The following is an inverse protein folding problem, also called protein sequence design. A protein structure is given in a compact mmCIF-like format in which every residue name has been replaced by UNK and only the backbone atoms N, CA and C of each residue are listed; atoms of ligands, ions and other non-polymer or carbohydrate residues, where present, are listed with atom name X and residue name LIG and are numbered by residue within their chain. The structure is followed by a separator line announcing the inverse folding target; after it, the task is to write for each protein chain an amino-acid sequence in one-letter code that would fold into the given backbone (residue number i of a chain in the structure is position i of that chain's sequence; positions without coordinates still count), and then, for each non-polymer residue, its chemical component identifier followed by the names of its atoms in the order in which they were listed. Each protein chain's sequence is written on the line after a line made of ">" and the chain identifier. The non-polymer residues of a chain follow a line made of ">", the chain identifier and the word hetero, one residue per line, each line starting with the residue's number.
data_IF_847438319426
#
_entry.id   IF_847438319426
#
_cell.length_a   1.000
_cell.length_b   1.000
_cell.length_c   1.000
_cell.angle_alpha   90.00
_cell.angle_beta   90.00
_cell.angle_gamma   90.00
#
_symmetry.space_group_name_H-M   'P 1'
#
loop_
_entity.id
_entity.type
_entity.pdbx_description
1 polymer ?
#
# COMPACT_ATOMS: atom_id res chain seq x y z
N UNK A 1 10.34 31.32 6.49
CA UNK A 1 11.44 30.84 5.51
C UNK A 1 12.83 30.51 6.63
N UNK A 2 13.96 31.69 6.30
CA UNK A 2 15.42 30.96 7.27
C UNK A 2 14.99 30.75 8.83
N UNK A 3 14.13 31.77 9.41
CA UNK A 3 13.85 31.03 11.13
C UNK A 3 13.14 29.76 11.17
N UNK A 4 12.17 29.21 10.00
CA UNK A 4 11.76 27.46 9.73
C UNK A 4 12.83 26.94 10.26
N UNK A 5 13.64 26.88 8.81
CA UNK A 5 14.81 25.91 8.60
C UNK A 5 15.99 25.68 9.88
N UNK A 6 16.03 27.25 10.52
CA UNK A 6 17.03 27.02 12.02
C UNK A 6 16.26 26.29 12.50
N UNK A 7 14.81 26.13 13.56
CA UNK A 7 13.96 25.91 14.16
C UNK A 7 14.11 24.35 14.11
N UNK A 8 13.70 23.86 12.52
CA UNK A 8 14.03 22.34 11.90
C UNK A 8 15.46 21.86 12.40
N UNK A 9 16.38 22.25 12.19
CA UNK A 9 17.59 21.87 12.34
C UNK A 9 17.87 21.81 13.64
N UNK A 10 17.28 22.44 14.36
CA UNK A 10 17.20 22.45 16.09
C UNK A 10 16.89 21.01 16.81
N UNK A 11 15.29 21.37 16.28
CA UNK A 11 14.48 19.96 16.58
C UNK A 11 15.30 18.92 16.12
N UNK A 12 15.47 18.65 15.10
CA UNK A 12 16.59 17.08 14.35
C UNK A 12 17.89 17.12 15.47
N UNK A 13 18.68 18.58 16.05
CA UNK A 13 19.63 17.75 16.86
C UNK A 13 19.24 17.29 17.98
N UNK A 14 18.12 18.05 18.44
CA UNK A 14 18.19 17.26 19.91
C UNK A 14 17.06 16.32 20.11
N UNK A 15 16.02 16.22 18.51
CA UNK A 15 15.67 14.88 18.62
C UNK A 15 16.64 13.49 18.13
N UNK A 16 17.91 13.90 18.12
CA UNK A 16 18.78 12.62 17.85
C UNK A 16 19.62 12.52 19.01
N UNK A 17 19.57 13.45 20.14
CA UNK A 17 20.31 13.21 21.27
C UNK A 17 18.99 12.54 22.10
N UNK A 18 17.72 11.97 22.11
CA UNK A 18 16.85 11.58 22.41
C UNK A 18 15.60 12.31 23.58
N UNK A 19 15.65 13.79 22.96
CA UNK A 19 14.55 14.51 23.29
C UNK A 19 13.69 14.11 22.77
N UNK A 20 12.94 13.51 23.64
CA UNK A 20 11.05 13.46 23.17
C UNK A 20 10.44 14.51 22.79
N UNK A 21 10.62 15.30 23.50
CA UNK A 21 9.21 17.01 23.20
C UNK A 21 9.77 17.58 22.09
N UNK A 22 11.20 17.43 21.65
CA UNK A 22 11.58 18.07 20.56
C UNK A 22 11.36 17.08 19.39
N UNK A 23 11.39 15.75 19.44
CA UNK A 23 10.65 14.67 18.36
C UNK A 23 9.71 15.07 18.14
N UNK A 24 8.74 14.77 19.16
CA UNK A 24 7.23 15.56 18.99
C UNK A 24 6.99 16.40 18.70
N UNK A 25 7.62 17.60 18.25
CA UNK A 25 7.32 18.75 17.82
C UNK A 25 7.94 18.63 16.06
N UNK A 26 8.70 18.01 16.03
CA UNK A 26 9.26 17.84 14.59
C UNK A 26 8.34 16.83 13.36
N UNK A 27 7.61 16.00 14.65
CA UNK A 27 6.14 15.33 13.84
C UNK A 27 5.33 16.72 13.57
N UNK A 28 4.74 16.88 14.30
CA UNK A 28 3.97 18.30 14.29
C UNK A 28 4.07 18.83 13.10
N UNK A 29 5.25 19.35 13.14
CA UNK A 29 6.20 20.34 11.99
C UNK A 29 5.90 19.98 10.98
N UNK A 30 6.14 18.74 10.47
CA UNK A 30 6.80 18.16 9.40
C UNK A 30 6.07 16.89 8.57
N UNK A 31 4.69 16.27 9.49
CA UNK A 31 3.58 15.38 9.34
C UNK A 31 2.71 15.98 8.49
N UNK A 32 2.24 16.67 8.34
CA UNK A 32 1.28 17.82 7.72
C UNK A 32 1.68 17.67 5.74
N UNK A 33 3.31 18.00 5.99
CA UNK A 33 4.06 17.76 4.47
C UNK A 33 4.40 16.83 4.05
N UNK A 34 4.73 15.82 4.55
CA UNK A 34 5.02 14.87 4.42
C UNK A 34 3.79 14.03 3.61
N UNK A 35 2.73 13.67 4.82
CA UNK A 35 1.23 13.36 4.38
C UNK A 35 1.20 14.04 3.15
N UNK A 36 0.63 15.31 3.28
CA UNK A 36 0.45 16.55 1.89
C UNK A 36 1.51 15.77 0.59
N UNK A 37 2.93 15.27 0.54
CA UNK A 37 3.61 15.01 -0.53
C UNK A 37 3.02 13.40 -0.88
N UNK A 38 3.13 12.49 0.08
CA UNK A 38 2.52 11.13 -0.17
C UNK A 38 0.82 11.28 -0.75
N UNK A 39 -0.24 11.95 -0.64
CA UNK A 39 -1.54 11.88 -1.16
C UNK A 39 -0.86 12.38 -2.59
N UNK A 40 -0.27 13.17 -2.96
CA UNK A 40 0.04 13.37 -4.28
C UNK A 40 0.39 12.45 -5.01
N UNK A 41 1.18 11.97 -4.46
CA UNK A 41 1.54 10.19 -5.11
C UNK A 41 0.35 9.18 -5.38
N UNK A 42 -0.45 9.06 -3.85
CA UNK A 42 -1.15 7.41 -3.86
C UNK A 42 -2.30 7.85 -4.29
N UNK A 43 -2.71 9.58 -4.59
CA UNK A 43 -4.45 9.89 -4.74
C UNK A 43 -5.19 9.31 -3.50
N UNK A 44 -4.77 8.86 -2.54
CA UNK A 44 -5.77 8.47 -1.17
C UNK A 44 -4.48 8.76 -0.28
N UNK A 45 -6.05 9.10 1.01
CA UNK A 45 -5.58 10.60 2.35
C UNK A 45 -5.37 9.26 3.13
N UNK A 46 -6.10 8.19 3.69
CA UNK A 46 -5.84 7.00 4.80
C UNK A 46 -4.71 6.58 4.21
N UNK A 47 -4.22 6.05 3.09
CA UNK A 47 -3.33 5.00 3.01
C UNK A 47 -2.39 5.81 2.45
N UNK A 48 -2.23 7.15 2.56
CA UNK A 48 -0.97 8.10 2.71
C UNK A 48 -0.62 8.44 4.14
N UNK A 49 -1.99 8.55 4.82
CA UNK A 49 -1.28 8.83 6.74
C UNK A 49 -0.81 7.02 7.17
N UNK A 50 -1.10 6.19 6.91
CA UNK A 50 -0.48 5.17 6.80
C UNK A 50 1.07 4.56 6.77
N UNK A 51 0.98 4.85 5.32
CA UNK A 51 2.20 4.95 4.70
C UNK A 51 3.47 5.87 5.27
N UNK A 52 3.07 7.37 5.61
CA UNK A 52 3.62 8.59 6.44
C UNK A 52 3.88 7.86 7.82
N UNK A 53 3.42 7.30 8.69
CA UNK A 53 3.16 6.99 10.34
C UNK A 53 4.42 6.00 10.23
N UNK A 54 4.00 4.75 8.77
CA UNK A 54 5.01 4.26 9.15
C UNK A 54 6.41 4.26 8.02
N UNK A 55 6.82 5.79 7.54
CA UNK A 55 8.03 6.37 7.40
C UNK A 55 8.29 7.06 8.23
N UNK A 56 7.61 7.79 9.30
CA UNK A 56 8.28 8.20 10.50
C UNK A 56 8.90 6.88 11.47
N UNK A 57 8.81 5.73 11.79
CA UNK A 57 9.40 4.53 11.88
C UNK A 57 10.41 4.46 11.53
N UNK A 58 11.30 4.61 10.15
CA UNK A 58 11.91 4.59 9.37
C UNK A 58 13.36 6.20 9.60
N UNK A 59 12.75 7.06 9.92
CA UNK A 59 13.13 8.19 10.00
C UNK A 59 13.34 8.43 11.14
N UNK A 60 12.91 8.08 12.32
CA UNK A 60 13.41 7.56 13.62
C UNK A 60 14.28 7.23 13.85
N UNK A 61 14.50 5.53 13.31
CA UNK A 61 15.77 4.74 13.27
C UNK A 61 17.05 5.52 12.55
N UNK A 62 16.73 5.82 11.50
CA UNK A 62 17.54 6.27 10.53
C UNK A 62 18.05 7.90 10.90
N UNK A 63 17.23 8.70 11.90
CA UNK A 63 17.82 10.07 11.97
C UNK A 63 19.14 10.36 13.00
N UNK A 64 19.87 9.55 13.09
CA UNK A 64 21.47 9.33 13.88
C UNK A 64 22.20 9.26 12.37
N UNK A 65 21.61 8.63 11.30
CA UNK A 65 23.03 8.74 10.24
C UNK A 65 22.63 9.98 9.59
N UNK A 66 21.83 11.05 9.78
CA UNK A 66 21.47 12.06 9.01
C UNK A 66 23.12 13.42 9.18
N UNK A 67 23.79 13.34 8.08
CA UNK A 67 24.95 14.13 8.30
C UNK A 67 25.03 15.37 8.19
N UNK A 68 23.68 16.07 7.59
CA UNK A 68 23.13 17.38 8.35
C UNK A 68 21.61 17.67 8.11
N UNK A 69 21.49 18.40 9.16
CA UNK A 69 20.30 18.95 10.19
C UNK A 69 19.58 19.48 9.37
N UNK A 70 19.84 20.24 8.75
CA UNK A 70 18.95 20.66 7.93
C UNK A 70 18.38 20.58 6.15
N UNK A 71 19.28 18.70 5.89
CA UNK A 71 18.51 18.11 5.09
C UNK A 71 17.93 17.75 5.45
N UNK A 72 17.02 17.98 6.61
CA UNK A 72 16.03 16.77 7.01
C UNK A 72 14.86 16.28 6.41
N UNK A 73 14.23 17.73 5.92
CA UNK A 73 13.19 17.66 4.89
C UNK A 73 13.14 16.92 3.16
N UNK A 74 14.25 16.99 2.46
CA UNK A 74 14.47 16.35 1.44
C UNK A 74 15.10 14.92 1.77
N UNK A 75 15.63 14.62 2.97
CA UNK A 75 15.51 12.94 3.69
C UNK A 75 14.74 12.39 3.70
N UNK A 76 13.72 13.09 4.76
CA UNK A 76 12.44 12.61 5.12
C UNK A 76 11.26 12.26 3.96
N UNK A 77 11.67 13.27 2.90
CA UNK A 77 10.71 13.17 1.82
C UNK A 77 11.39 11.96 0.85
N UNK A 78 12.46 11.51 0.48
CA UNK A 78 13.14 10.42 -0.08
C UNK A 78 12.52 9.26 0.78
N UNK A 79 13.00 8.95 1.93
CA UNK A 79 12.28 7.89 2.13
C UNK A 79 10.35 7.74 2.22
N UNK A 80 10.00 8.88 2.55
CA UNK A 80 8.33 8.52 1.84
C UNK A 80 8.05 8.18 0.95
N UNK A 81 8.54 8.72 -0.63
CA UNK A 81 8.35 8.05 -1.85
C UNK A 81 9.58 7.06 -2.19
N UNK A 82 10.06 6.55 -1.39
CA UNK A 82 10.40 4.70 -1.33
C UNK A 82 9.27 4.10 -1.01
N UNK A 83 8.93 4.44 0.22
CA UNK A 83 7.72 3.69 0.70
C UNK A 83 6.29 3.96 -0.24
N UNK A 84 5.84 4.94 -1.23
CA UNK A 84 4.74 5.07 -1.96
C UNK A 84 5.07 4.05 -2.75
N UNK A 85 6.66 4.16 -3.62
CA UNK A 85 6.87 3.44 -4.60
C UNK A 85 6.38 2.08 -4.58
N UNK A 86 6.69 1.48 -3.19
CA UNK A 86 6.80 0.01 -2.99
C UNK A 86 4.59 -0.09 -2.74
N UNK A 87 4.11 0.48 -2.10
CA UNK A 87 2.84 0.46 -2.12
C UNK A 87 2.12 0.24 -3.77
N UNK A 88 2.86 1.65 -4.91
CA UNK A 88 2.17 1.49 -5.95
C UNK A 88 2.58 0.10 -6.91
N UNK A 89 4.31 -0.55 -6.52
CA UNK A 89 4.71 -1.83 -6.89
C UNK A 89 3.95 -2.64 -6.42
N UNK A 90 3.18 -2.47 -5.24
CA UNK A 90 2.18 -4.06 -4.79
C UNK A 90 1.24 -4.33 -5.76
N UNK A 91 0.74 -3.22 -5.70
CA UNK A 91 -1.15 -2.62 -6.47
C UNK A 91 -0.51 -3.41 -8.31
N UNK A 92 0.54 -2.97 -8.56
CA UNK A 92 0.76 -3.28 -9.82
C UNK A 92 1.05 -5.07 -9.87
N UNK A 93 1.34 -5.41 -9.02
CA UNK A 93 1.72 -6.66 -8.52
C UNK A 93 0.23 -7.40 -8.14
N UNK A 94 -0.74 -6.93 -7.71
CA UNK A 94 -2.06 -7.60 -7.33
C UNK A 94 -2.58 -7.62 -8.42
N UNK A 95 -2.52 -6.53 -9.62
CA UNK A 95 -3.94 -6.19 -10.73
C UNK A 95 -3.10 -7.26 -12.02
N UNK A 96 -1.53 -7.52 -11.70
CA UNK A 96 -0.90 -8.91 -12.83
C UNK A 96 -2.09 -10.07 -12.34
N UNK A 97 -1.54 -10.41 -11.00
CA UNK A 97 -1.93 -11.51 -10.30
C UNK A 97 -3.38 -11.75 -10.55
N UNK A 98 -4.45 -10.65 -10.56
CA UNK A 98 -5.56 -10.73 -10.66
C UNK A 98 -5.91 -11.04 -12.34
N UNK A 99 -5.46 -10.29 -13.10
CA UNK A 99 -5.59 -10.85 -14.07
C UNK A 99 -5.01 -12.22 -14.73
N UNK A 100 -4.16 -12.24 -14.55
CA UNK A 100 -3.67 -13.79 -14.81
C UNK A 100 -4.63 -15.26 -14.24
N UNK A 101 -5.01 -14.37 -13.03
CA UNK A 101 -6.64 -15.33 -12.65
C UNK A 101 -7.45 -15.78 -13.06
N UNK A 102 -7.89 -14.20 -13.96
CA UNK A 102 -9.12 -14.04 -14.78
C UNK A 102 -9.18 -14.66 -15.85
N UNK A 103 -7.70 -14.87 -16.44
CA UNK A 103 -7.32 -15.68 -18.03
C UNK A 103 -7.42 -16.89 -17.66
N UNK A 104 -6.88 -17.18 -16.90
CA UNK A 104 -7.05 -18.51 -16.48
C UNK A 104 -8.43 -19.48 -16.37
N UNK A 105 -9.41 -18.51 -14.98
CA UNK A 105 -10.59 -18.89 -15.41
C UNK A 105 -11.72 -18.96 -16.32
N UNK A 106 -11.58 -17.68 -17.47
CA UNK A 106 -12.12 -17.64 -18.82
C UNK A 106 -11.75 -18.95 -19.95
N UNK A 107 -10.00 -19.34 -19.61
CA UNK A 107 -9.49 -21.02 -20.39
C UNK A 107 -10.55 -21.61 -19.35
N UNK A 108 -11.03 -21.99 -18.96
CA UNK A 108 -11.55 -23.04 -18.31
C UNK A 108 -13.28 -23.05 -18.79
N UNK A 109 -13.32 -23.93 -20.24
CA UNK A 109 -14.41 -23.39 -20.23
C UNK A 109 -15.63 -24.68 -19.96
N UNK A 110 -16.43 -24.33 -19.32
CA UNK A 110 -17.78 -25.20 -18.54
C UNK A 110 -18.36 -26.37 -19.18
N UNK A 111 -17.96 -26.09 -20.79
CA UNK A 111 -18.49 -26.93 -21.76
C UNK A 111 -17.78 -28.40 -21.84
N UNK A 112 -16.39 -28.24 -22.01
CA UNK A 112 -15.36 -28.84 -22.11
C UNK A 112 -14.43 -29.80 -20.90
N UNK A 113 -15.27 -29.79 -19.70
CA UNK A 113 -14.60 -30.59 -18.80
C UNK A 113 -14.86 -31.59 -18.60
N UNK A 114 -14.74 -32.84 -17.94
CA UNK A 114 -15.24 -34.18 -17.50
C UNK A 114 -16.67 -33.99 -16.91
N UNK A 115 -16.49 -32.60 -16.01
CA UNK A 115 -17.75 -32.50 -15.12
C UNK A 115 -18.98 -32.31 -16.32
N UNK A 116 -18.70 -31.22 -16.95
CA UNK A 116 -19.94 -30.66 -18.16
C UNK A 116 -20.43 -31.98 -18.74
N UNK A 117 -19.69 -33.14 -19.35
CA UNK A 117 -19.94 -34.21 -20.15
C UNK A 117 -21.05 -35.12 -18.99
N UNK A 118 -20.36 -35.16 -17.93
CA UNK A 118 -21.40 -35.58 -16.33
C UNK A 118 -23.02 -34.84 -15.98
N UNK A 119 -22.93 -33.75 -16.22
CA UNK A 119 -23.54 -33.00 -16.34
C UNK A 119 -24.84 -32.76 -16.98
N UNK A 120 -24.72 -33.31 -18.71
CA UNK A 120 -25.32 -33.51 -19.80
C UNK A 120 -25.65 -34.76 -19.74
N UNK A 121 -25.10 -35.81 -19.11
CA UNK A 121 -25.74 -37.09 -18.85
C UNK A 121 -26.60 -36.97 -17.81
N UNK A 122 -26.59 -36.34 -17.10
CA UNK A 122 -27.65 -36.31 -16.06
C UNK A 122 -28.72 -35.59 -16.45
N UNK A 123 -28.43 -34.61 -17.21
CA UNK A 123 -29.79 -34.00 -17.70
C UNK A 123 -30.64 -34.68 -19.10
N UNK A 124 -29.85 -35.42 -19.40
CA UNK A 124 -30.75 -36.75 -20.33
C UNK A 124 -31.07 -37.64 -19.51
N UNK A 125 -30.33 -38.21 -18.17
CA UNK A 125 -31.21 -39.08 -17.58
C UNK A 125 -32.53 -38.50 -17.15
N UNK A 126 -32.63 -37.29 -16.60
CA UNK A 126 -33.68 -36.65 -15.91
C UNK A 126 -34.40 -36.31 -16.75
N UNK A 127 -34.66 -35.83 -18.50
CA UNK A 127 -35.38 -35.78 -19.43
C UNK A 127 -35.71 -36.89 -19.44
N UNK A 128 -35.23 -38.10 -19.25
CA UNK A 128 -35.83 -39.65 -19.37
C UNK A 128 -36.72 -40.34 -19.09
N UNK A 129 -37.01 -39.92 -17.83
CA UNK A 129 -37.86 -40.22 -16.33
C UNK A 129 -39.21 -40.21 -16.89
N UNK A 130 -39.74 -41.31 -16.23
CA UNK A 130 -41.57 -41.23 -16.74
C UNK A 130 -42.06 -40.34 -16.12
N UNK A 131 -43.37 -39.94 -16.10
CA UNK A 131 -43.57 -38.59 -15.64
C UNK A 131 -44.19 -39.42 -14.14
N UNK A 132 -44.28 -40.85 -13.49
CA UNK A 132 -44.18 -40.94 -11.99
C UNK A 132 -43.08 -40.88 -11.23
N UNK A 133 -42.45 -39.90 -11.83
CA UNK A 133 -41.07 -39.96 -10.57
C UNK A 133 -40.59 -38.30 -11.05
N UNK A 134 -40.83 -37.38 -11.32
CA UNK A 134 -40.84 -36.14 -11.32
C UNK A 134 -41.91 -35.15 -10.62
N UNK A 135 -41.46 -35.65 -9.25
CA UNK A 135 -41.70 -34.88 -8.33
C UNK A 135 -41.14 -34.13 -7.15
#
# INVERSE_FOLDING_TARGET
>A
MRKDKALEGYLVAAARTGDRASLARLVRLRGPRLTAHAVRLLGDVDEARDVVQDAWIEILRGLHSLRDDAAFLPWALRIVTRRVARVIKGRQQHRKMAADFAAETENISPEAGPDAVQAAEIRRAIASLPPDQAA
#
